data_IF_346687143732
#
_entry.id   IF_346687143732
#
_cell.length_a   1.000
_cell.length_b   1.000
_cell.length_c   1.000
_cell.angle_alpha   90.00
_cell.angle_beta   90.00
_cell.angle_gamma   90.00
#
_symmetry.space_group_name_H-M   'P 1'
#
loop_
_entity.id
_entity.type
_entity.pdbx_description
1 polymer ?
#
# COMPACT_ATOMS: atom_id res chain seq x y z
N UNK A 1 -16.36 7.08 20.90
CA UNK A 1 -15.46 6.47 19.78
C UNK A 1 -14.33 7.78 19.57
N UNK A 2 -13.16 6.58 19.50
CA UNK A 2 -11.77 7.07 19.54
C UNK A 2 -11.28 7.38 18.15
N UNK A 3 -10.87 8.73 18.40
CA UNK A 3 -10.63 9.32 16.62
C UNK A 3 -9.41 9.60 15.91
N UNK A 4 -8.77 8.50 16.78
CA UNK A 4 -6.55 8.53 16.40
C UNK A 4 -6.42 7.24 15.04
N UNK A 5 -6.75 6.75 15.30
CA UNK A 5 -6.17 5.25 14.21
C UNK A 5 -6.52 5.77 12.85
N UNK A 6 -7.19 6.94 12.51
CA UNK A 6 -7.38 6.82 11.03
C UNK A 6 -5.88 7.82 10.45
N UNK A 7 -5.54 8.46 11.03
CA UNK A 7 -4.50 9.02 11.10
C UNK A 7 -2.91 8.22 10.66
N UNK A 8 -2.52 7.18 11.17
CA UNK A 8 -1.72 6.46 11.09
C UNK A 8 -1.27 5.56 9.68
N UNK A 9 -2.84 5.53 8.90
CA UNK A 9 -2.44 4.51 7.82
C UNK A 9 -2.17 5.38 6.66
N UNK A 10 -1.16 4.41 6.22
CA UNK A 10 -0.97 5.04 4.55
C UNK A 10 -2.06 4.81 3.70
N UNK A 11 -1.79 5.90 2.48
CA UNK A 11 -2.75 6.05 1.36
C UNK A 11 -2.92 4.54 0.96
N UNK A 12 -4.59 3.89 0.59
CA UNK A 12 -4.86 2.57 0.26
C UNK A 12 -3.58 2.56 -1.51
N UNK A 13 -3.29 1.36 -1.44
CA UNK A 13 -2.07 0.70 -3.04
C UNK A 13 -2.51 -0.05 -3.30
N UNK A 14 -3.71 0.06 -4.62
CA UNK A 14 -4.00 -1.04 -5.32
C UNK A 14 -3.22 -1.55 -6.14
N UNK A 15 -3.60 -2.62 -6.36
CA UNK A 15 -2.60 -3.78 -7.31
C UNK A 15 -3.22 -4.45 -7.86
N UNK A 16 -2.95 -4.96 -8.97
CA UNK A 16 -3.30 -5.86 -10.24
C UNK A 16 -2.46 -6.90 -10.73
N UNK A 17 -2.64 -8.08 -10.54
CA UNK A 17 -2.30 -9.27 -11.28
C UNK A 17 -2.86 -9.72 -12.29
N UNK A 18 -2.14 -9.96 -13.44
CA UNK A 18 -2.89 -10.79 -14.76
C UNK A 18 -1.95 -12.11 -14.35
N UNK A 19 -2.91 -13.48 -15.27
CA UNK A 19 -2.25 -13.98 -15.62
C UNK A 19 -0.68 -14.38 -15.73
N UNK A 20 -0.34 -15.19 -14.35
CA UNK A 20 1.26 -15.70 -14.33
C UNK A 20 1.94 -14.68 -12.98
N UNK A 21 1.14 -13.46 -12.86
CA UNK A 21 1.78 -12.25 -12.18
C UNK A 21 1.65 -12.43 -10.58
N UNK A 22 2.65 -12.33 -10.38
CA UNK A 22 3.09 -12.95 -8.48
C UNK A 22 3.72 -12.03 -7.85
N UNK A 23 4.20 -12.07 -6.29
CA UNK A 23 4.85 -11.83 -5.63
C UNK A 23 5.80 -12.24 -4.54
N UNK A 24 6.87 -12.85 -5.05
CA UNK A 24 7.60 -13.82 -3.88
C UNK A 24 7.38 -13.11 -2.22
N UNK A 25 7.76 -14.44 -1.23
CA UNK A 25 7.29 -13.87 -0.20
C UNK A 25 8.44 -13.04 0.57
N UNK A 26 7.80 -11.87 1.34
CA UNK A 26 8.81 -10.50 2.16
C UNK A 26 7.68 -10.72 3.20
N UNK A 27 8.67 -9.93 3.82
CA UNK A 27 7.78 -8.91 4.78
C UNK A 27 7.36 -7.46 4.71
N UNK A 28 5.97 -7.02 5.39
CA UNK A 28 6.31 -5.80 4.75
C UNK A 28 6.78 -4.47 5.61
N UNK A 29 7.47 -4.57 6.62
CA UNK A 29 8.34 -4.16 7.41
C UNK A 29 9.58 -4.67 7.47
N UNK A 30 10.80 -3.19 8.01
CA UNK A 30 11.75 -3.97 8.19
C UNK A 30 12.33 -4.35 9.86
N UNK A 31 13.38 -4.82 9.86
CA UNK A 31 14.20 -5.31 11.45
C UNK A 31 14.02 -3.94 12.05
N UNK A 32 13.98 -3.82 13.23
CA UNK A 32 14.26 -2.70 14.43
C UNK A 32 16.06 -2.49 14.30
N UNK A 33 16.41 -1.53 13.72
CA UNK A 33 17.49 -1.27 14.05
C UNK A 33 17.89 0.34 14.31
N UNK A 34 18.72 0.45 15.65
CA UNK A 34 19.28 1.34 16.71
C UNK A 34 18.98 2.81 15.79
N UNK A 35 20.15 2.72 14.64
CA UNK A 35 20.43 4.06 13.65
C UNK A 35 19.57 4.18 12.41
N UNK A 36 18.62 3.59 12.05
CA UNK A 36 17.86 3.72 10.96
C UNK A 36 16.53 4.20 11.79
N UNK A 37 15.69 5.55 11.66
CA UNK A 37 15.00 5.50 12.33
C UNK A 37 13.51 5.17 11.00
N UNK A 38 12.28 5.65 11.57
CA UNK A 38 11.18 4.65 10.74
C UNK A 38 11.14 5.92 9.74
N UNK A 39 10.71 6.14 8.30
CA UNK A 39 10.37 6.92 7.32
C UNK A 39 9.49 7.92 7.56
N UNK A 40 8.31 7.29 8.13
CA UNK A 40 7.16 8.19 8.01
C UNK A 40 7.01 9.12 9.32
N UNK A 41 7.72 8.91 10.62
CA UNK A 41 7.92 9.89 11.51
C UNK A 41 8.78 10.59 11.55
N UNK A 42 9.50 10.61 10.16
CA UNK A 42 11.00 10.98 9.82
C UNK A 42 10.99 12.64 9.11
N UNK A 43 9.71 12.88 8.55
CA UNK A 43 9.59 13.76 7.54
C UNK A 43 10.62 14.34 7.19
N UNK A 44 11.52 15.14 7.77
CA UNK A 44 12.20 16.33 7.66
C UNK A 44 13.46 16.31 7.61
N UNK A 45 14.07 14.85 7.76
CA UNK A 45 15.60 14.33 7.46
C UNK A 45 15.67 13.74 5.96
N UNK A 46 15.18 13.98 5.42
CA UNK A 46 14.97 12.91 4.05
C UNK A 46 15.60 13.66 2.85
N UNK A 47 16.04 15.10 3.33
CA UNK A 47 16.33 15.48 1.78
C UNK A 47 17.99 16.42 2.39
N UNK A 48 18.36 16.61 3.37
CA UNK A 48 19.69 16.93 3.76
C UNK A 48 20.55 16.30 5.01
N UNK A 49 20.30 14.24 5.40
CA UNK A 49 20.76 13.93 6.26
C UNK A 49 21.32 12.90 5.63
N UNK A 50 22.28 11.97 5.55
CA UNK A 50 23.06 10.86 5.12
C UNK A 50 22.37 9.65 6.21
N UNK A 51 20.86 9.65 7.14
CA UNK A 51 20.52 8.35 7.91
C UNK A 51 19.13 7.90 6.87
N UNK A 52 20.28 6.62 6.44
CA UNK A 52 19.12 5.74 6.32
C UNK A 52 18.00 5.20 7.17
N UNK A 53 16.57 5.43 6.17
CA UNK A 53 15.35 5.39 6.72
C UNK A 53 14.96 3.88 6.61
N UNK A 54 14.18 3.39 7.71
CA UNK A 54 13.20 2.24 7.35
C UNK A 54 11.83 2.24 6.97
N UNK A 55 11.41 1.00 6.46
CA UNK A 55 9.81 0.84 6.34
C UNK A 55 9.34 0.48 7.90
N UNK A 56 8.40 1.45 8.18
CA UNK A 56 7.75 0.73 9.91
C UNK A 56 6.53 0.26 9.84
N UNK A 57 5.95 -0.39 8.75
CA UNK A 57 4.12 -0.93 9.19
C UNK A 57 4.10 -1.83 10.40
N UNK A 58 3.45 -1.66 10.87
CA UNK A 58 3.19 -2.09 12.27
C UNK A 58 2.37 -3.24 12.11
N UNK A 59 0.78 -2.72 10.97
CA UNK A 59 0.19 -3.61 10.87
C UNK A 59 -0.07 -3.64 8.98
N UNK A 60 -0.67 -4.64 8.45
CA UNK A 60 -0.97 -4.54 7.00
C UNK A 60 -2.54 -5.50 6.94
N UNK A 61 -3.01 -4.32 6.34
CA UNK A 61 -4.89 -4.92 6.08
C UNK A 61 -4.66 -5.09 4.28
N UNK A 62 -5.28 -6.45 3.84
CA UNK A 62 -5.18 -6.99 2.17
C UNK A 62 -6.70 -7.01 2.48
N UNK A 63 -6.99 -6.24 1.55
CA UNK A 63 -8.60 -5.94 1.10
C UNK A 63 -8.41 -6.79 -0.82
N UNK A 64 -8.95 -7.88 -0.80
CA UNK A 64 -9.45 -8.28 -2.10
C UNK A 64 -10.75 -7.78 -2.95
N UNK A 65 -10.30 -7.11 -3.74
CA UNK A 65 -11.20 -6.12 -4.61
C UNK A 65 -12.14 -6.86 -5.79
N UNK A 66 -12.14 -8.31 -5.94
CA UNK A 66 -12.90 -9.70 -7.16
C UNK A 66 -12.47 -10.49 -6.45
N UNK A 67 -13.58 -11.69 -6.73
CA UNK A 67 -13.21 -12.79 -6.90
C UNK A 67 -11.90 -13.11 -8.05
N UNK A 68 -11.28 -14.12 -7.34
CA UNK A 68 -10.21 -15.05 -8.58
C UNK A 68 -10.64 -16.35 -9.38
N UNK A 69 -10.51 -16.36 -10.23
CA UNK A 69 -11.17 -17.94 -11.20
C UNK A 69 -10.02 -18.79 -10.46
N UNK A 70 -8.83 -18.15 -10.62
CA UNK A 70 -7.80 -19.54 -9.95
C UNK A 70 -6.47 -19.14 -10.14
N UNK A 71 -6.12 -19.74 -8.66
CA UNK A 71 -4.83 -19.28 -8.21
C UNK A 71 -4.93 -17.73 -7.24
N UNK A 72 -3.94 -16.99 -7.02
CA UNK A 72 -3.81 -16.24 -6.59
C UNK A 72 -3.87 -15.51 -5.33
N UNK A 73 -4.09 -17.14 -4.56
CA UNK A 73 -3.74 -17.17 -2.71
C UNK A 73 -2.66 -15.61 -2.06
N UNK A 74 -2.89 -15.31 -0.75
CA UNK A 74 -1.82 -14.94 -0.57
C UNK A 74 -1.47 -16.11 0.67
N UNK A 75 -0.12 -16.40 0.44
CA UNK A 75 0.62 -17.22 1.16
C UNK A 75 1.55 -16.44 2.13
N UNK A 76 1.34 -17.04 3.35
CA UNK A 76 2.09 -17.25 4.57
C UNK A 76 2.98 -18.50 4.81
N UNK A 77 4.06 -18.40 4.37
CA UNK A 77 4.71 -19.95 4.08
C UNK A 77 5.26 -19.90 5.50
N UNK A 78 5.28 -19.37 6.60
CA UNK A 78 5.83 -19.44 7.86
C UNK A 78 4.77 -19.83 8.33
N UNK A 79 3.88 -19.35 8.53
CA UNK A 79 2.70 -19.19 9.61
C UNK A 79 2.80 -20.39 10.92
N UNK A 80 2.34 -21.65 10.13
CA UNK A 80 2.05 -22.80 10.81
C UNK A 80 3.55 -23.13 11.73
N UNK A 81 4.68 -23.08 11.20
CA UNK A 81 6.44 -23.30 11.94
C UNK A 81 6.43 -22.88 13.45
N UNK A 82 6.32 -23.82 14.44
CA UNK A 82 6.53 -23.61 15.80
C UNK A 82 7.93 -22.67 15.90
N UNK A 83 9.24 -23.05 15.30
CA UNK A 83 10.18 -22.05 15.13
C UNK A 83 10.77 -21.69 13.89
N UNK A 84 10.90 -20.62 13.69
CA UNK A 84 11.01 -19.66 12.48
C UNK A 84 12.48 -18.95 12.43
N UNK A 85 13.59 -19.83 13.28
CA UNK A 85 15.02 -19.17 13.74
C UNK A 85 15.27 -18.97 12.55
N UNK A 86 16.89 -18.23 12.41
CA UNK A 86 17.10 -18.23 11.11
C UNK A 86 17.90 -19.69 10.93
N UNK A 87 18.58 -19.95 11.66
CA UNK A 87 19.26 -21.75 11.77
C UNK A 87 17.95 -22.26 11.07
N UNK A 88 17.17 -22.34 11.56
CA UNK A 88 15.96 -23.67 10.96
C UNK A 88 15.13 -23.36 9.49
N UNK A 89 15.40 -21.85 9.12
CA UNK A 89 14.84 -21.38 7.78
C UNK A 89 15.91 -21.44 6.84
N UNK A 90 17.12 -21.45 7.26
CA UNK A 90 18.32 -21.46 6.04
C UNK A 90 18.69 -22.90 6.00
N UNK A 91 17.96 -24.18 6.92
CA UNK A 91 18.17 -25.64 7.07
C UNK A 91 17.18 -26.51 6.05
N UNK A 92 15.92 -25.58 5.51
CA UNK A 92 14.71 -25.69 4.89
C UNK A 92 15.54 -26.38 3.55
N UNK A 93 15.78 -27.08 2.64
CA UNK A 93 15.91 -27.49 1.53
C UNK A 93 14.67 -27.44 0.57
N UNK A 94 14.38 -26.66 0.38
CA UNK A 94 13.09 -25.71 -0.21
C UNK A 94 13.43 -23.92 -0.36
N UNK A 95 13.25 -23.33 -1.08
CA UNK A 95 13.62 -21.90 -1.57
C UNK A 95 11.55 -21.73 -0.53
N UNK A 96 11.24 -21.38 0.45
CA UNK A 96 10.00 -20.98 1.18
C UNK A 96 9.61 -19.34 0.60
N UNK A 97 10.44 -18.24 0.17
CA UNK A 97 10.36 -17.34 -0.67
C UNK A 97 9.93 -16.96 -1.69
N UNK A 98 10.68 -18.69 -3.17
CA UNK A 98 9.79 -18.78 -3.71
C UNK A 98 8.34 -19.28 -4.74
N UNK A 99 7.35 -18.44 -4.00
CA UNK A 99 5.61 -18.58 -4.23
C UNK A 99 5.46 -19.45 -5.76
N UNK A 100 6.40 -19.11 -6.99
CA UNK A 100 6.26 -19.83 -7.63
C UNK A 100 6.05 -21.31 -8.21
N UNK A 101 6.69 -21.97 -7.31
CA UNK A 101 6.81 -23.48 -7.00
C UNK A 101 5.81 -23.55 -5.30
N UNK A 102 6.16 -22.90 -4.62
CA UNK A 102 6.39 -23.52 -3.18
C UNK A 102 4.94 -22.41 -2.33
N UNK A 103 4.09 -22.16 -3.39
CA UNK A 103 2.70 -21.35 -2.97
C UNK A 103 2.15 -22.10 -1.25
N UNK A 104 1.92 -23.66 -1.44
CA UNK A 104 0.46 -24.22 -1.17
C UNK A 104 1.60 -24.94 -0.01
N UNK A 105 2.39 -24.74 0.53
CA UNK A 105 2.90 -24.97 1.68
C UNK A 105 2.77 -25.51 3.11
N UNK A 106 1.89 -24.20 2.92
CA UNK A 106 1.61 -23.74 4.64
C UNK A 106 0.12 -22.85 4.54
N UNK A 107 -0.09 -22.04 5.49
CA UNK A 107 -1.37 -21.38 5.19
C UNK A 107 -1.45 -20.49 4.17
N UNK A 108 -2.81 -20.77 3.17
CA UNK A 108 -2.91 -19.64 1.94
C UNK A 108 -4.46 -19.27 2.49
N UNK A 109 -4.72 -18.09 2.06
CA UNK A 109 -5.88 -17.64 1.78
C UNK A 109 -6.16 -17.00 0.42
N UNK A 110 -7.26 -18.23 0.24
CA UNK A 110 -7.99 -17.52 -1.14
C UNK A 110 -8.50 -16.44 -1.27
N UNK A 111 -8.88 -15.15 -2.62
CA UNK A 111 -8.86 -14.38 -3.12
C UNK A 111 -10.47 -14.03 -3.31
N UNK A 112 -11.03 -13.83 -2.45
CA UNK A 112 -12.63 -13.85 -2.81
C UNK A 112 -13.25 -12.09 -2.15
N UNK A 113 -13.91 -12.01 -3.08
CA UNK A 113 -14.44 -9.96 -2.90
C UNK A 113 -15.20 -9.91 -1.89
N UNK A 114 -14.60 -8.54 -1.33
CA UNK A 114 -15.19 -8.28 -0.37
C UNK A 114 -14.27 -8.78 1.62
N UNK A 115 -13.79 -10.08 1.01
CA UNK A 115 -12.66 -10.47 2.14
C UNK A 115 -11.73 -9.70 2.20
N UNK A 116 -11.08 -9.39 3.49
CA UNK A 116 -10.16 -8.70 4.13
C UNK A 116 -9.48 -9.33 5.11
N UNK A 117 -8.05 -9.62 5.09
CA UNK A 117 -7.55 -10.10 6.00
C UNK A 117 -6.35 -9.07 6.56
N UNK A 118 -6.13 -9.43 8.18
CA UNK A 118 -5.36 -8.35 8.47
C UNK A 118 -4.16 -9.34 9.34
N UNK A 119 -2.95 -8.48 9.77
CA UNK A 119 -1.59 -9.24 10.20
C UNK A 119 -0.84 -8.44 10.83
N UNK A 120 -0.11 -8.57 12.36
CA UNK A 120 0.40 -8.34 12.56
C UNK A 120 2.31 -8.53 12.23
N UNK A 121 2.52 -7.32 11.82
CA UNK A 121 4.15 -7.21 10.86
C UNK A 121 5.31 -7.31 11.97
N UNK A 122 4.96 -6.83 13.45
CA UNK A 122 5.85 -6.75 14.55
C UNK A 122 5.00 -7.49 15.36
N UNK A 123 5.62 -8.30 16.50
CA UNK A 123 5.27 -8.67 17.76
C UNK A 123 5.18 -7.28 19.25
N UNK A 124 4.46 -7.67 20.05
CA UNK A 124 3.85 -6.98 20.48
C UNK A 124 4.70 -7.22 22.35
N UNK A 125 5.44 -6.20 22.76
CA UNK A 125 5.89 -7.04 24.14
C UNK A 125 5.35 -6.30 25.23
N UNK A 126 4.70 -7.71 25.98
CA UNK A 126 4.20 -7.53 26.95
C UNK A 126 4.04 -6.50 28.14
N UNK A 127 5.17 -6.17 28.22
CA UNK A 127 5.64 -5.08 29.26
C UNK A 127 5.49 -3.66 29.38
N UNK A 128 5.50 -3.43 27.69
CA UNK A 128 5.21 -1.99 27.90
C UNK A 128 4.39 -2.22 26.92
N UNK A 129 3.82 -2.80 26.16
CA UNK A 129 2.63 -2.81 25.37
C UNK A 129 2.81 -2.04 24.01
N UNK A 130 4.03 -1.89 23.91
CA UNK A 130 4.38 -1.14 22.46
C UNK A 130 5.41 -2.45 21.28
N UNK A 131 5.36 -1.56 20.22
CA UNK A 131 5.67 -3.03 19.34
C UNK A 131 6.65 -3.37 19.50
N UNK A 132 7.73 -4.56 19.28
CA UNK A 132 9.18 -4.91 19.31
C UNK A 132 9.63 -5.51 18.09
N UNK A 133 10.67 -6.86 18.09
CA UNK A 133 11.00 -7.35 16.85
C UNK A 133 9.67 -7.32 16.07
N UNK A 134 10.44 -7.65 14.43
CA UNK A 134 9.55 -8.36 13.54
C UNK A 134 9.11 -9.53 13.59
N UNK A 135 7.72 -9.53 13.30
CA UNK A 135 7.07 -11.46 13.31
C UNK A 135 7.80 -12.07 11.83
N UNK A 136 8.51 -13.00 12.13
CA UNK A 136 9.36 -13.28 11.28
C UNK A 136 8.03 -14.22 10.46
N UNK A 137 6.97 -14.58 11.35
CA UNK A 137 5.92 -15.82 10.85
C UNK A 137 5.10 -14.90 9.84
N UNK A 138 5.01 -13.28 9.80
CA UNK A 138 4.09 -12.68 8.60
C UNK A 138 4.89 -12.30 7.41
N UNK A 139 5.81 -13.27 7.15
CA UNK A 139 6.52 -13.06 6.07
C UNK A 139 5.25 -13.94 4.87
N UNK A 140 5.15 -13.40 4.05
CA UNK A 140 3.61 -13.55 3.15
C UNK A 140 4.09 -13.00 1.99
N UNK A 141 3.23 -13.72 0.52
CA UNK A 141 3.50 -13.14 -0.57
C UNK A 141 2.10 -13.53 -1.04
N UNK A 142 2.10 -13.40 -2.63
CA UNK A 142 0.74 -13.43 -3.98
C UNK A 142 1.38 -14.47 -4.59
N UNK A 143 0.72 -15.45 -4.92
CA UNK A 143 0.98 -16.59 -5.58
C UNK A 143 0.52 -16.38 -6.65
N UNK A 144 0.84 -17.18 -7.75
CA UNK A 144 0.64 -17.25 -9.53
C UNK A 144 -0.75 -17.30 -9.62
N UNK A 145 -1.35 -16.01 -10.26
CA UNK A 145 -3.11 -15.93 -10.85
C UNK A 145 -2.63 -16.68 -11.73
N UNK A 146 -3.44 -17.80 -11.70
CA UNK A 146 -3.50 -19.05 -12.91
C UNK A 146 -4.43 -18.94 -14.07
N UNK A 147 -5.66 -18.38 -13.38
CA UNK A 147 -6.73 -17.92 -14.33
C UNK A 147 -7.56 -16.81 -13.46
N UNK A 148 -7.73 -15.61 -14.88
CA UNK A 148 -8.83 -14.61 -14.51
C UNK A 148 -7.44 -13.34 -14.46
N UNK A 149 -8.16 -12.55 -12.92
CA UNK A 149 -6.99 -11.55 -12.98
C UNK A 149 -7.15 -11.56 -11.07
N UNK A 150 -6.25 -10.80 -10.66
CA UNK A 150 -6.25 -10.43 -9.30
C UNK A 150 -6.20 -8.96 -8.46
N UNK A 151 -7.04 -7.92 -8.31
CA UNK A 151 -6.93 -7.34 -7.63
C UNK A 151 -6.66 -6.87 -6.09
N UNK A 152 -6.19 -6.54 -5.56
CA UNK A 152 -5.89 -5.94 -4.36
C UNK A 152 -5.62 -4.60 -3.69
N UNK A 153 -6.42 -4.29 -2.64
CA UNK A 153 -5.57 -2.93 -1.63
C UNK A 153 -5.09 -3.32 -0.89
N UNK A 154 -3.97 -2.83 -0.72
CA UNK A 154 -3.59 -2.86 0.86
C UNK A 154 -3.21 -1.53 1.33
N UNK A 155 -3.70 -1.63 2.95
CA UNK A 155 -3.94 -0.61 3.54
C UNK A 155 -2.62 -0.97 4.86
N UNK A 156 -1.22 -0.02 4.51
CA UNK A 156 -0.36 -0.19 6.01
C UNK A 156 -0.64 1.01 7.09
N UNK A 157 -0.68 0.55 8.51
CA UNK A 157 -0.66 0.97 9.28
C UNK A 157 0.78 1.65 10.21
N UNK A 158 1.05 2.43 10.23
CA UNK A 158 2.49 2.77 10.30
C UNK A 158 2.94 3.07 12.14
N UNK A 159 3.90 2.43 12.57
CA UNK A 159 3.79 2.73 14.04
C UNK A 159 5.18 2.74 14.26
N UNK A 160 6.27 4.00 14.63
CA UNK A 160 7.55 4.52 14.70
C UNK A 160 7.64 2.73 16.43
N UNK A 161 8.58 3.08 16.39
CA UNK A 161 9.00 1.66 17.82
C UNK A 161 9.50 2.56 18.83
N UNK A 162 9.86 3.70 18.36
CA UNK A 162 10.17 4.88 19.40
C UNK A 162 9.10 5.42 19.64
N UNK A 163 8.25 5.20 21.01
CA UNK A 163 7.14 5.52 21.28
C UNK A 163 6.72 7.34 21.23
N UNK A 164 8.16 7.91 22.17
CA UNK A 164 8.08 9.53 21.88
C UNK A 164 7.64 10.13 20.35
N UNK A 165 8.56 9.23 19.72
CA UNK A 165 8.55 9.54 17.98
C UNK A 165 7.48 9.48 17.72
N UNK A 166 5.88 8.56 18.24
CA UNK A 166 5.11 8.33 17.11
C UNK A 166 4.43 9.38 17.97
N UNK A 167 4.21 9.56 19.11
CA UNK A 167 3.59 10.35 19.98
C UNK A 167 3.44 11.66 19.23
N UNK A 168 5.22 12.21 18.75
CA UNK A 168 4.99 13.16 18.42
C UNK A 168 4.89 13.70 16.78
N UNK A 169 4.93 12.53 15.98
CA UNK A 169 4.48 12.71 14.72
C UNK A 169 2.95 12.61 15.04
N UNK A 170 2.18 11.70 15.50
CA UNK A 170 0.59 12.19 15.51
C UNK A 170 0.22 13.53 15.93
N UNK A 171 0.70 14.24 17.10
CA UNK A 171 0.45 15.10 17.65
C UNK A 171 0.60 16.50 16.80
N UNK A 172 1.66 16.55 16.04
CA UNK A 172 2.12 16.91 14.61
C UNK A 172 1.05 16.92 13.58
N UNK A 173 0.51 15.83 12.84
CA UNK A 173 -0.34 15.94 11.86
C UNK A 173 -1.86 15.88 11.93
N UNK A 174 -2.22 15.76 13.94
CA UNK A 174 -3.50 15.90 14.22
C UNK A 174 -3.74 17.32 15.12
N UNK A 175 -2.95 18.13 15.01
CA UNK A 175 -3.32 19.09 15.60
C UNK A 175 -4.80 19.87 15.03
N UNK A 176 -5.54 20.16 15.65
CA UNK A 176 -6.84 20.91 14.69
C UNK A 176 -5.84 22.36 15.09
N UNK A 177 -6.12 22.73 13.30
CA UNK A 177 -5.06 23.89 12.99
C UNK A 177 -6.48 25.62 13.78
N UNK A 178 -5.26 26.04 14.69
CA UNK A 178 -6.03 27.38 14.97
C UNK A 178 -6.67 28.11 14.03
N UNK A 179 -6.17 27.88 13.01
CA UNK A 179 -6.73 29.11 11.97
C UNK A 179 -8.21 29.37 11.99
N UNK A 180 -8.97 27.69 11.96
CA UNK A 180 -10.41 27.98 12.30
C UNK A 180 -10.97 28.62 12.95
N UNK A 181 -10.76 28.83 14.34
CA UNK A 181 -11.18 29.61 15.60
C UNK A 181 -11.49 30.95 15.13
N UNK A 182 -10.86 31.96 14.25
CA UNK A 182 -11.70 32.69 13.63
C UNK A 182 -12.26 33.21 12.54
N UNK A 183 -12.75 31.98 11.51
CA UNK A 183 -13.49 32.50 10.82
C UNK A 183 -15.15 32.18 11.06
N UNK A 184 -15.44 31.75 12.15
CA UNK A 184 -16.84 31.63 12.84
C UNK A 184 -17.58 33.15 13.25
N UNK A 185 -16.55 33.97 13.81
CA UNK A 185 -17.15 34.96 14.73
C UNK A 185 -17.51 36.56 14.06
N UNK A 186 -17.15 36.45 12.15
CA UNK A 186 -17.53 37.39 11.53
C UNK A 186 -18.99 37.43 10.68
N UNK A 187 -20.04 36.43 10.94
CA UNK A 187 -21.21 36.45 10.04
C UNK A 187 -22.36 36.01 11.51
N UNK A 188 -22.19 36.94 12.16
CA UNK A 188 -23.63 37.53 12.58
C UNK A 188 -23.81 39.12 12.72
N UNK A 189 -24.10 39.58 11.76
CA UNK A 189 -24.47 41.40 12.35
C UNK A 189 -26.52 41.33 11.12
N UNK A 190 -27.39 40.75 12.00
CA UNK A 190 -28.71 41.31 11.89
C UNK A 190 -28.79 41.32 9.94
N UNK A 191 -30.37 41.05 10.37
CA UNK A 191 -31.45 41.30 9.42
C UNK A 191 -32.28 41.23 9.71
N UNK A 192 -33.07 42.67 10.29
CA UNK A 192 -34.36 42.90 10.31
C UNK A 192 -34.35 44.11 10.58
N UNK A 193 -35.02 45.26 9.20
CA UNK A 193 -36.54 45.14 9.47
C UNK A 193 -36.85 45.76 7.65
N UNK A 194 -38.47 45.10 7.57
CA UNK A 194 -38.92 45.82 6.27
C UNK A 194 -39.83 46.96 6.32
N UNK A 195 -39.89 47.94 5.43
CA UNK A 195 -40.66 48.98 5.22
C UNK A 195 -40.97 49.72 3.90
N UNK A 196 -42.33 49.22 3.54
CA UNK A 196 -43.05 49.80 2.49
C UNK A 196 -42.85 49.58 0.69
N UNK A 197 -43.58 49.29 0.32
CA UNK A 197 -44.09 49.47 -1.11
C UNK A 197 -43.20 50.12 -1.84
N UNK A 198 -43.61 50.08 -3.60
CA UNK A 198 -44.26 49.81 -4.33
C UNK A 198 -44.39 49.28 -5.46
N UNK A 199 -45.60 48.77 -6.53
CA UNK A 199 -45.83 47.94 -7.75
C UNK A 199 -44.86 49.51 -8.73
N UNK A 200 -44.89 47.97 -9.95
CA UNK A 200 -45.59 48.52 -11.33
C UNK A 200 -45.25 47.35 -12.26
N UNK A 201 -46.14 46.86 -12.87
CA UNK A 201 -45.88 46.11 -14.16
C UNK A 201 -45.57 46.15 -15.37
N UNK A 202 -45.06 45.40 -16.14
CA UNK A 202 -45.23 45.08 -17.58
C UNK A 202 -43.86 44.63 -18.56
N UNK A 203 -43.88 43.19 -18.98
CA UNK A 203 -43.98 43.09 -19.66
C UNK A 203 -43.09 43.87 -21.52
N UNK A 204 -42.21 43.37 -22.17
CA UNK A 204 -42.22 42.88 -23.25
C UNK A 204 -41.30 42.22 -24.22
N UNK A 205 -41.30 41.18 -24.88
CA UNK A 205 -40.40 40.04 -25.25
C UNK A 205 -39.14 40.71 -26.61
N UNK A 206 -38.93 40.36 -27.11
CA UNK A 206 -38.59 39.72 -28.19
C UNK A 206 -36.89 41.05 -29.17
N UNK A 207 -36.61 40.37 -29.98
CA UNK A 207 -35.64 40.22 -31.11
C UNK A 207 -34.09 41.11 -31.60
N UNK A 208 -33.20 40.23 -31.28
CA UNK A 208 -32.23 39.79 -32.20
C UNK A 208 -31.23 41.03 -32.63
N UNK A 209 -30.08 40.80 -32.45
CA UNK A 209 -29.00 40.96 -33.50
C UNK A 209 -28.02 40.22 -33.54
N UNK A 210 -27.20 40.15 -34.56
CA UNK A 210 -25.88 39.21 -34.61
C UNK A 210 -24.51 39.91 -34.68
N UNK A 211 -23.15 39.52 -35.19
CA UNK A 211 -21.74 39.95 -35.78
C UNK A 211 -21.03 41.06 -34.96
N UNK A 212 -19.82 40.83 -34.64
CA UNK A 212 -18.56 40.86 -34.99
C UNK A 212 -17.42 41.04 -34.12
N UNK A 213 -16.44 40.16 -34.22
CA UNK A 213 -14.90 40.42 -34.20
C UNK A 213 -13.88 41.35 -33.38
N UNK A 214 -12.99 40.85 -32.49
CA UNK A 214 -11.88 41.66 -32.39
C UNK A 214 -11.03 41.32 -31.16
N UNK A 215 -10.31 40.50 -31.36
CA UNK A 215 -9.15 40.05 -30.78
C UNK A 215 -8.35 40.92 -29.28
N UNK A 216 -8.03 40.42 -28.11
CA UNK A 216 -6.58 40.20 -27.52
C UNK A 216 -6.31 39.28 -26.61
N UNK A 217 -4.90 38.98 -26.68
CA UNK A 217 -4.23 38.32 -26.14
C UNK A 217 -4.07 38.15 -24.32
N UNK A 218 -3.73 36.73 -23.74
CA UNK A 218 -2.46 36.81 -23.52
C UNK A 218 -2.35 35.37 -22.47
N UNK A 219 -1.80 34.50 -22.25
CA UNK A 219 -0.63 33.61 -21.23
C UNK A 219 -1.38 33.28 -20.13
N UNK A 220 -1.39 32.22 -19.23
CA UNK A 220 0.03 31.07 -18.93
C UNK A 220 -0.91 30.02 -19.18
N UNK A 221 -0.53 28.46 -19.76
CA UNK A 221 -0.67 27.77 -19.14
C UNK A 221 0.67 27.20 -17.72
N UNK A 222 0.78 26.75 -16.98
CA UNK A 222 1.40 25.80 -16.07
C UNK A 222 0.83 25.45 -14.90
N UNK A 223 0.25 24.35 -14.73
CA UNK A 223 0.36 23.16 -13.88
C UNK A 223 1.68 22.31 -14.02
N UNK A 224 2.22 22.61 -13.22
CA UNK A 224 3.17 21.46 -12.88
C UNK A 224 3.21 20.69 -11.96
N UNK A 225 2.25 19.45 -12.59
CA UNK A 225 2.18 18.19 -11.72
C UNK A 225 3.48 17.41 -11.84
N UNK A 226 3.63 17.72 -10.34
CA UNK A 226 5.14 16.33 -10.14
C UNK A 226 4.62 15.69 -9.36
N UNK A 227 3.73 14.54 -10.13
CA UNK A 227 4.24 12.97 -9.83
C UNK A 227 5.66 12.70 -9.98
N UNK A 228 6.68 12.36 -9.13
CA UNK A 228 7.74 11.86 -9.41
C UNK A 228 8.51 10.62 -8.30
N UNK A 229 7.33 10.09 -7.53
CA UNK A 229 8.31 8.83 -7.41
C UNK A 229 8.78 7.50 -8.42
N UNK A 230 9.95 7.91 -8.74
CA UNK A 230 10.57 6.55 -9.39
C UNK A 230 11.42 5.66 -8.25
N UNK A 231 10.18 4.77 -7.98
CA UNK A 231 11.10 3.55 -7.34
C UNK A 231 11.93 2.93 -8.60
N UNK A 232 12.84 2.92 -8.96
CA UNK A 232 13.65 2.26 -9.44
C UNK A 232 13.83 1.02 -9.31
N UNK A 233 13.02 0.11 -9.84
CA UNK A 233 13.06 -1.42 -9.90
C UNK A 233 14.31 -2.00 -11.36
N UNK A 234 14.83 -2.27 -10.80
CA UNK A 234 16.28 -2.65 -10.95
C UNK A 234 16.00 -4.33 -11.41
N UNK A 235 15.15 -4.73 -12.17
CA UNK A 235 15.32 -6.34 -12.30
C UNK A 235 15.65 -6.90 -14.16
N UNK A 236 16.95 -7.14 -14.16
CA UNK A 236 17.07 -7.49 -15.65
C UNK A 236 15.80 -8.34 -16.18
N UNK A 237 15.49 -8.14 -17.14
CA UNK A 237 14.76 -8.94 -18.33
C UNK A 237 16.02 -9.86 -19.24
N UNK A 238 16.13 -11.45 -18.56
CA UNK A 238 16.24 -12.08 -19.56
C UNK A 238 15.67 -12.58 -20.24
N UNK A 239 15.66 -12.50 -21.64
CA UNK A 239 14.88 -13.28 -22.33
C UNK A 239 15.90 -13.85 -23.22
N UNK A 240 15.23 -15.91 -23.05
CA UNK A 240 15.74 -16.57 -23.72
C UNK A 240 15.26 -17.39 -24.53
N UNK A 241 15.46 -17.19 -26.06
CA UNK A 241 15.00 -17.72 -27.12
C UNK A 241 16.11 -18.99 -27.20
N UNK A 242 15.36 -20.39 -27.70
CA UNK A 242 15.76 -21.43 -27.78
C UNK A 242 16.64 -21.74 -28.57
N UNK A 243 18.33 -22.60 -28.47
CA UNK A 243 19.21 -22.68 -29.47
C UNK A 243 19.38 -24.66 -29.24
N UNK A 244 19.10 -25.35 -30.15
CA UNK A 244 19.27 -26.60 -30.48
C UNK A 244 20.41 -27.00 -29.89
N UNK A 245 20.73 -28.43 -29.63
CA UNK A 245 22.14 -29.39 -29.73
C UNK A 245 20.84 -30.31 -29.15
N UNK A 246 21.53 -31.30 -30.30
CA UNK A 246 21.27 -32.72 -30.22
C UNK A 246 22.88 -33.89 -30.01
N UNK A 247 22.71 -34.40 -29.23
CA UNK A 247 23.52 -35.14 -29.41
C UNK A 247 23.61 -36.93 -28.32
N UNK A 248 23.17 -37.92 -29.02
CA UNK A 248 22.68 -39.21 -28.09
C UNK A 248 23.80 -39.66 -26.82
N UNK A 249 23.03 -40.30 -25.44
CA UNK A 249 23.45 -41.07 -25.80
C UNK A 249 22.56 -42.09 -24.70
N UNK A 250 22.24 -43.19 -25.94
CA UNK A 250 21.38 -44.64 -25.21
C UNK A 250 21.73 -44.92 -24.42
N UNK A 251 21.01 -45.58 -23.72
CA UNK A 251 20.90 -47.33 -22.53
C UNK A 251 21.21 -47.53 -21.13
N UNK A 252 20.22 -48.41 -20.59
CA UNK A 252 20.40 -48.60 -19.68
C UNK A 252 19.99 -47.88 -18.51
N UNK A 253 18.84 -48.52 -17.12
CA UNK A 253 18.78 -49.66 -16.98
C UNK A 253 17.11 -49.46 -16.69
N UNK A 254 16.18 -50.07 -16.90
CA UNK A 254 14.41 -50.53 -15.99
C UNK A 254 14.81 -51.58 -14.90
N UNK A 255 13.72 -51.42 -13.85
CA UNK A 255 13.46 -52.18 -13.17
C UNK A 255 13.17 -52.18 -11.40
N UNK A 256 12.32 -52.44 -10.92
CA UNK A 256 12.16 -52.43 -9.68
C UNK A 256 11.19 -51.44 -9.11
N UNK A 257 10.01 -51.40 -9.03
CA UNK A 257 8.95 -52.57 -8.12
C UNK A 257 9.05 -53.08 -6.85
N UNK A 258 8.30 -52.21 -5.73
CA UNK A 258 7.99 -52.73 -4.48
C UNK A 258 9.12 -52.76 -3.64
N UNK A 259 8.71 -51.74 -2.24
CA UNK A 259 8.30 -52.43 -1.35
C UNK A 259 7.66 -51.23 -0.51
#
# INVERSE_FOLDING_TARGET
MVPGWMGIALCLKVVRYYPGGHYHAHWDSEEIEADKPCDHSHPDQSSDSNVPLRLCRFITILYYLQDVEGGGETAFPLAEFENVSKEYRDSLDYDYADLTRNCFHNLNVKPEYGKAIMWYNHFIDDETGWMSSLNTHALHGGCDVTKGTKWIANNWITVDDVYERQMQFQAREFQPNEDNETAESENETDISENDSTEKYDNDNEADDEEIDEGKKESKNDNINDLTNDNAISTDETHESTPSTDKTERDDLLKGHTEL
#
